data_IF_922170337359
#
_entry.id   IF_922170337359
#
_cell.length_a   1.000
_cell.length_b   1.000
_cell.length_c   1.000
_cell.angle_alpha   90.00
_cell.angle_beta   90.00
_cell.angle_gamma   90.00
#
_symmetry.space_group_name_H-M   'P 1'
#
loop_
_entity.id
_entity.type
_entity.pdbx_description
1 polymer ?
#
# COMPACT_ATOMS: atom_id res chain seq x y z
N UNK A 1 47.48 -36.66 10.36
CA UNK A 1 46.59 -36.37 11.44
C UNK A 1 45.25 -36.60 10.85
N UNK A 2 44.90 -37.24 12.59
CA UNK A 2 43.79 -37.96 12.19
C UNK A 2 42.78 -37.30 12.70
N UNK A 3 41.70 -36.73 11.96
CA UNK A 3 40.77 -35.68 12.68
C UNK A 3 39.72 -37.01 13.45
N UNK A 4 39.52 -36.64 14.42
CA UNK A 4 38.74 -37.35 15.26
C UNK A 4 36.81 -37.28 15.06
N UNK A 5 35.98 -37.81 15.52
CA UNK A 5 34.66 -37.50 15.50
C UNK A 5 34.12 -36.36 16.40
N UNK A 6 34.33 -35.98 16.93
CA UNK A 6 34.55 -34.42 18.27
C UNK A 6 34.76 -33.62 17.29
N UNK A 7 35.93 -33.44 16.70
CA UNK A 7 36.28 -32.06 15.67
C UNK A 7 35.25 -32.02 14.68
N UNK A 8 34.74 -33.26 14.07
CA UNK A 8 33.79 -33.47 12.66
C UNK A 8 32.47 -33.00 13.38
N UNK A 9 32.47 -32.65 14.38
CA UNK A 9 30.91 -32.53 15.31
C UNK A 9 31.57 -30.99 15.42
N UNK A 10 32.41 -30.22 15.77
CA UNK A 10 32.61 -29.28 15.91
C UNK A 10 32.66 -28.11 14.98
N UNK A 11 33.48 -28.81 13.55
CA UNK A 11 33.30 -28.30 12.24
C UNK A 11 31.86 -27.98 11.46
N UNK A 12 31.49 -29.16 11.98
CA UNK A 12 30.07 -29.16 11.31
C UNK A 12 28.66 -28.11 11.82
N UNK A 13 29.02 -27.85 13.07
CA UNK A 13 28.28 -26.59 13.93
C UNK A 13 28.81 -25.59 13.46
N UNK A 14 29.98 -25.51 13.45
CA UNK A 14 30.47 -23.80 12.87
C UNK A 14 30.18 -24.03 11.53
N UNK A 15 30.11 -24.49 10.55
CA UNK A 15 29.71 -24.64 9.16
C UNK A 15 27.97 -23.71 9.28
N UNK A 16 27.10 -24.54 9.96
CA UNK A 16 25.91 -24.22 10.38
C UNK A 16 25.70 -23.47 10.55
N UNK A 17 26.55 -22.68 11.89
CA UNK A 17 26.86 -21.27 12.13
C UNK A 17 26.96 -20.26 11.01
N UNK A 18 27.73 -20.72 9.83
CA UNK A 18 28.36 -19.36 9.25
C UNK A 18 26.78 -19.58 7.85
N UNK A 19 26.45 -20.59 7.83
CA UNK A 19 24.91 -21.08 6.63
C UNK A 19 23.89 -19.88 7.50
N UNK A 20 23.81 -20.20 8.76
CA UNK A 20 22.64 -19.12 9.39
C UNK A 20 22.79 -17.62 9.12
N UNK A 21 24.16 -17.64 9.68
CA UNK A 21 24.25 -16.20 9.79
C UNK A 21 24.60 -15.35 8.14
N UNK A 22 25.30 -15.79 6.73
CA UNK A 22 25.34 -16.11 6.04
C UNK A 22 23.91 -15.40 5.50
N UNK A 23 22.78 -16.39 5.89
CA UNK A 23 21.45 -16.42 5.50
C UNK A 23 20.63 -15.11 6.11
N UNK A 24 20.96 -15.10 7.27
CA UNK A 24 20.58 -14.13 8.07
C UNK A 24 21.20 -12.31 7.77
N UNK A 25 21.70 -11.90 7.26
CA UNK A 25 22.33 -11.45 6.33
C UNK A 25 22.00 -10.70 4.65
N UNK A 26 21.99 -12.24 4.31
CA UNK A 26 21.48 -12.04 2.55
C UNK A 26 19.48 -11.80 3.15
N UNK A 27 18.96 -11.84 4.29
CA UNK A 27 17.66 -11.92 4.57
C UNK A 27 17.46 -10.12 4.74
N UNK A 28 18.39 -9.62 5.39
CA UNK A 28 18.95 -8.15 5.66
C UNK A 28 18.76 -7.70 3.99
N UNK A 29 17.74 -7.50 3.09
CA UNK A 29 18.22 -7.28 2.02
C UNK A 29 18.44 -5.43 1.69
N UNK A 30 19.00 -5.30 0.80
CA UNK A 30 19.24 -3.95 0.75
C UNK A 30 18.00 -2.96 1.25
N UNK A 31 17.81 -1.73 2.07
CA UNK A 31 16.93 -1.04 2.42
C UNK A 31 17.27 -0.01 1.31
N UNK A 32 16.08 -0.21 -0.14
CA UNK A 32 15.24 0.08 -0.98
C UNK A 32 15.81 1.59 -0.05
N UNK A 33 16.44 2.71 -1.02
CA UNK A 33 15.74 4.28 -0.73
C UNK A 33 14.79 4.87 -1.13
N UNK A 34 13.64 4.81 -0.59
CA UNK A 34 12.36 5.48 -0.18
C UNK A 34 12.23 6.95 0.05
N UNK A 35 12.50 7.66 -0.86
CA UNK A 35 12.29 8.85 -0.43
C UNK A 35 10.67 9.45 -0.84
N UNK A 36 10.45 10.41 0.20
CA UNK A 36 9.10 11.26 -0.39
C UNK A 36 9.41 12.36 -1.03
N UNK A 37 8.66 12.37 -2.11
CA UNK A 37 8.77 13.26 -3.19
C UNK A 37 7.59 14.31 -3.01
N UNK A 38 7.75 15.74 -3.10
CA UNK A 38 6.34 16.65 -2.71
C UNK A 38 5.75 16.37 -4.09
N UNK A 39 4.28 15.95 -4.08
CA UNK A 39 3.56 16.13 -5.41
C UNK A 39 3.07 17.22 -5.91
N UNK A 40 3.54 18.38 -5.30
CA UNK A 40 3.44 19.67 -6.44
C UNK A 40 4.39 19.72 -7.51
N UNK A 41 5.79 19.01 -7.17
CA UNK A 41 6.49 19.34 -8.29
C UNK A 41 6.19 18.18 -9.09
N UNK A 42 5.62 17.00 -9.42
CA UNK A 42 5.28 15.75 -9.95
C UNK A 42 4.58 16.66 -11.12
N UNK A 43 5.09 15.91 -12.64
CA UNK A 43 4.38 16.44 -13.81
C UNK A 43 3.53 15.14 -13.83
N UNK A 44 1.93 15.85 -13.96
CA UNK A 44 1.24 14.80 -14.79
C UNK A 44 1.60 13.78 -15.66
N UNK A 45 1.31 12.69 -15.67
CA UNK A 45 1.94 11.84 -17.22
C UNK A 45 0.77 12.18 -18.12
N UNK A 46 0.96 11.84 -19.17
CA UNK A 46 0.47 11.67 -20.17
C UNK A 46 -0.48 10.63 -20.47
N UNK A 47 -1.73 10.27 -21.06
CA UNK A 47 -2.45 9.62 -21.37
C UNK A 47 -1.93 8.71 -22.01
N UNK A 48 -1.73 7.31 -21.71
CA UNK A 48 -1.49 6.19 -22.10
C UNK A 48 -1.91 5.41 -22.77
N UNK A 49 -3.38 5.41 -22.24
CA UNK A 49 -4.72 4.34 -22.79
C UNK A 49 -5.72 5.07 -23.59
N UNK A 50 -5.79 4.94 -24.88
CA UNK A 50 -7.15 5.32 -25.23
C UNK A 50 -8.51 5.43 -24.83
N UNK A 51 -8.41 4.15 -24.82
CA UNK A 51 -9.99 3.29 -23.93
C UNK A 51 -9.58 2.26 -23.07
N UNK A 52 -10.41 2.19 -21.93
CA UNK A 52 -10.51 1.44 -21.03
C UNK A 52 -11.54 0.03 -21.88
N UNK A 53 -11.64 -0.87 -20.83
CA UNK A 53 -12.32 -2.00 -21.06
C UNK A 53 -13.65 -1.74 -20.28
N UNK A 54 -14.95 -2.47 -20.75
CA UNK A 54 -16.00 -2.06 -19.98
C UNK A 54 -16.15 -2.43 -18.79
N UNK A 55 -15.49 -3.84 -18.33
CA UNK A 55 -15.23 -4.31 -16.92
C UNK A 55 -14.69 -3.53 -15.96
N UNK A 56 -13.23 -2.64 -16.79
CA UNK A 56 -12.34 -1.90 -16.05
C UNK A 56 -13.56 -0.12 -15.86
N UNK A 57 -13.64 0.32 -16.64
CA UNK A 57 -15.05 1.42 -16.03
C UNK A 57 -16.17 1.01 -15.67
N UNK A 58 -16.22 -0.20 -14.83
CA UNK A 58 -17.61 -0.65 -14.41
C UNK A 58 -17.00 -0.69 -13.04
N UNK A 59 -15.68 -1.03 -12.52
CA UNK A 59 -14.86 -0.89 -11.29
C UNK A 59 -14.68 0.53 -10.80
N UNK A 60 -14.33 0.94 -12.18
CA UNK A 60 -14.27 2.48 -11.68
C UNK A 60 -15.51 3.27 -10.86
N UNK A 61 -16.57 3.37 -11.83
CA UNK A 61 -17.67 3.90 -11.70
C UNK A 61 -17.97 3.46 -10.21
N UNK A 62 -17.54 2.40 -9.28
CA UNK A 62 -18.08 2.04 -8.45
C UNK A 62 -17.19 2.36 -7.12
N UNK A 63 -15.58 3.08 -7.38
CA UNK A 63 -14.69 3.19 -6.95
C UNK A 63 -14.85 4.56 -6.57
N UNK A 64 -15.59 5.57 -7.82
CA UNK A 64 -15.87 6.91 -7.83
C UNK A 64 -16.84 7.27 -6.74
N UNK A 65 -18.28 6.58 -6.90
CA UNK A 65 -19.43 6.73 -6.08
C UNK A 65 -19.12 6.53 -4.50
N UNK A 66 -18.00 5.47 -4.37
CA UNK A 66 -18.15 5.12 -3.25
C UNK A 66 -16.84 5.75 -2.23
N UNK A 67 -16.43 7.29 -3.23
CA UNK A 67 -15.64 7.75 -2.28
C UNK A 67 -15.82 9.08 -2.95
N UNK A 68 -16.85 9.74 -3.05
CA UNK A 68 -17.79 10.70 -4.04
C UNK A 68 -17.50 11.81 -2.17
N UNK A 69 -17.80 11.16 -1.33
CA UNK A 69 -17.88 12.20 0.00
C UNK A 69 -16.64 12.24 0.17
N UNK A 70 -15.54 11.99 0.32
CA UNK A 70 -14.59 12.30 0.81
C UNK A 70 -13.24 12.81 -0.22
N UNK A 71 -13.68 12.24 -1.91
CA UNK A 71 -12.78 12.27 -2.37
C UNK A 71 -13.47 12.79 -3.45
N UNK A 72 -13.75 14.37 -3.91
CA UNK A 72 -14.42 15.40 -4.70
C UNK A 72 -14.02 15.22 -5.89
N UNK A 73 -13.74 14.38 -6.94
CA UNK A 73 -13.43 14.15 -8.58
C UNK A 73 -14.07 14.02 -9.24
N UNK A 74 -14.59 14.18 -10.42
CA UNK A 74 -15.77 14.02 -11.29
C UNK A 74 -15.21 12.01 -12.05
N UNK A 75 -16.54 11.53 -12.21
CA UNK A 75 -16.05 10.20 -12.70
C UNK A 75 -15.48 10.30 -14.00
N UNK A 76 -15.36 11.04 -14.81
CA UNK A 76 -14.76 11.79 -15.82
C UNK A 76 -13.69 11.91 -15.56
N UNK A 77 -12.94 12.59 -14.78
CA UNK A 77 -11.46 13.05 -14.24
C UNK A 77 -11.00 11.58 -13.67
N UNK A 78 -11.88 10.84 -12.65
CA UNK A 78 -11.44 9.65 -12.02
C UNK A 78 -11.23 8.21 -13.40
N UNK A 79 -11.42 8.15 -14.40
CA UNK A 79 -11.49 8.01 -15.41
C UNK A 79 -10.26 8.26 -16.21
N UNK A 80 -10.04 9.52 -16.52
CA UNK A 80 -9.03 10.29 -17.30
C UNK A 80 -7.55 9.79 -16.46
N UNK A 81 -7.72 9.65 -14.98
CA UNK A 81 -6.17 9.29 -14.08
C UNK A 81 -6.33 8.13 -14.57
N UNK A 82 -7.20 6.94 -14.10
CA UNK A 82 -6.55 5.40 -14.73
C UNK A 82 -6.12 5.36 -16.32
N UNK A 83 -6.91 5.81 -16.98
CA UNK A 83 -6.33 6.15 -18.61
C UNK A 83 -4.81 6.68 -18.53
N UNK A 84 -4.00 7.21 -17.26
CA UNK A 84 -2.85 7.78 -17.50
C UNK A 84 -1.17 6.54 -16.64
N UNK A 85 -2.45 5.68 -15.58
CA UNK A 85 -1.81 4.53 -15.22
C UNK A 85 -0.79 3.58 -15.96
N UNK A 86 0.04 3.15 -16.23
CA UNK A 86 0.67 1.90 -16.82
C UNK A 86 0.45 1.13 -17.18
N UNK A 87 -0.28 0.49 -16.00
CA UNK A 87 -1.38 -0.63 -15.63
C UNK A 87 -2.59 -0.72 -14.90
N UNK A 88 -3.93 -0.29 -15.79
CA UNK A 88 -5.06 0.25 -14.88
C UNK A 88 -5.56 -0.92 -14.24
N UNK A 89 -5.33 -1.80 -14.50
CA UNK A 89 -5.68 -3.29 -13.75
C UNK A 89 -5.32 -3.44 -12.29
N UNK A 90 -3.57 -2.70 -12.75
CA UNK A 90 -3.33 -3.23 -11.32
C UNK A 90 -3.67 -1.89 -10.11
N UNK A 91 -3.63 -0.62 -10.82
CA UNK A 91 -4.66 0.38 -9.91
C UNK A 91 -5.93 0.12 -9.45
N UNK A 92 -6.77 -0.33 -10.45
CA UNK A 92 -7.95 -0.53 -10.00
C UNK A 92 -7.88 -1.83 -8.75
N UNK A 93 -7.29 -2.50 -8.88
CA UNK A 93 -6.65 -3.73 -7.68
C UNK A 93 -6.25 -2.90 -6.27
N UNK A 94 -5.47 -1.92 -6.56
CA UNK A 94 -5.04 -1.01 -5.23
C UNK A 94 -6.87 -0.95 -4.80
N UNK A 95 -7.37 0.36 -5.26
CA UNK A 95 -8.54 0.91 -5.45
C UNK A 95 -9.32 0.26 -4.78
N UNK A 96 -9.54 -0.61 -5.09
CA UNK A 96 -10.74 -1.85 -4.76
C UNK A 96 -10.45 -2.53 -3.33
N UNK A 97 -9.36 -2.36 -2.95
CA UNK A 97 -8.72 -2.54 -1.63
C UNK A 97 -9.12 -1.89 -0.72
N UNK A 98 -8.32 -0.46 -1.30
CA UNK A 98 -8.97 0.49 -0.67
C UNK A 98 -10.16 0.32 0.01
N UNK A 99 -11.26 0.43 -1.22
CA UNK A 99 -12.61 0.66 -0.98
C UNK A 99 -13.24 -0.46 0.02
N UNK A 100 -12.55 -1.57 -0.06
CA UNK A 100 -12.74 -2.91 0.81
C UNK A 100 -13.01 -2.54 2.06
N UNK A 101 -11.49 -2.12 2.69
CA UNK A 101 -11.59 -1.45 3.81
C UNK A 101 -11.82 -0.38 4.48
N UNK A 102 -12.59 0.76 3.60
CA UNK A 102 -13.53 1.68 3.92
C UNK A 102 -14.73 1.14 3.77
N UNK A 103 -15.59 0.58 3.25
CA UNK A 103 -16.39 -0.06 3.59
C UNK A 103 -16.84 -0.47 4.79
N UNK A 104 -16.07 -1.78 4.57
CA UNK A 104 -15.83 -2.22 5.98
C UNK A 104 -15.89 -1.29 7.29
N UNK A 105 -15.24 -0.79 7.25
CA UNK A 105 -15.17 0.03 8.40
C UNK A 105 -16.32 1.10 9.08
N UNK A 106 -16.46 1.90 7.38
CA UNK A 106 -17.86 2.68 7.27
C UNK A 106 -19.28 2.24 7.51
N UNK A 107 -19.54 1.05 7.04
CA UNK A 107 -20.79 0.23 7.49
C UNK A 107 -20.67 -0.06 8.33
N UNK A 108 -19.74 -0.57 9.38
CA UNK A 108 -19.37 -1.14 10.90
C UNK A 108 -19.96 0.20 11.59
N UNK A 109 -19.68 1.02 11.66
CA UNK A 109 -19.62 2.01 11.99
C UNK A 109 -21.40 3.10 12.07
N UNK A 110 -22.20 2.62 10.82
CA UNK A 110 -23.32 3.01 10.61
C UNK A 110 -23.67 4.24 9.95
N UNK A 111 -24.92 4.63 9.48
CA UNK A 111 -25.90 5.81 8.96
C UNK A 111 -24.93 6.90 9.86
N UNK A 112 -23.98 7.13 11.01
CA UNK A 112 -23.95 7.93 11.53
C UNK A 112 -22.33 8.51 11.46
N UNK A 113 -22.01 7.98 11.01
CA UNK A 113 -20.05 8.12 10.84
C UNK A 113 -20.08 9.78 9.85
N UNK A 114 -19.48 10.62 10.82
CA UNK A 114 -19.44 11.60 10.49
C UNK A 114 -18.79 11.95 9.13
N UNK A 115 -18.48 12.96 8.39
CA UNK A 115 -17.98 13.16 7.22
C UNK A 115 -16.48 13.27 7.62
N UNK A 116 -16.11 14.53 8.48
CA UNK A 116 -14.74 14.73 8.89
C UNK A 116 -14.27 13.18 9.04
N UNK A 117 -14.43 12.60 9.53
CA UNK A 117 -14.14 11.01 10.16
C UNK A 117 -13.76 10.31 9.40
N UNK A 118 -14.80 9.89 7.92
CA UNK A 118 -14.48 9.37 6.61
C UNK A 118 -13.54 10.04 6.10
N UNK A 119 -13.08 10.88 5.84
CA UNK A 119 -11.82 11.76 5.51
C UNK A 119 -10.94 11.52 5.71
N UNK A 120 -10.57 11.04 7.35
CA UNK A 120 -9.49 10.99 7.92
C UNK A 120 -9.36 8.89 7.70
N UNK A 121 -10.40 8.31 7.74
CA UNK A 121 -10.04 6.85 7.05
C UNK A 121 -9.66 6.81 5.95
N UNK A 122 -10.67 7.53 4.65
CA UNK A 122 -10.18 7.32 3.51
C UNK A 122 -8.44 8.03 3.39
N UNK A 123 -7.90 9.10 3.89
CA UNK A 123 -6.51 9.82 4.14
C UNK A 123 -5.87 8.46 4.74
N UNK A 124 -5.84 7.77 5.82
CA UNK A 124 -5.19 6.61 6.02
C UNK A 124 -4.95 5.40 5.45
N UNK A 125 -5.98 4.99 5.00
CA UNK A 125 -6.18 3.68 3.94
C UNK A 125 -4.97 4.03 2.72
N UNK A 126 -5.02 5.50 2.13
CA UNK A 126 -4.74 5.94 0.89
C UNK A 126 -3.02 5.96 1.49
N UNK A 127 -2.43 6.63 2.68
CA UNK A 127 -1.18 6.31 3.13
C UNK A 127 -0.86 4.68 3.20
N UNK A 128 -1.76 4.29 3.55
CA UNK A 128 -1.32 2.48 3.67
C UNK A 128 -0.92 1.70 2.67
N UNK A 129 -1.31 2.42 1.63
CA UNK A 129 -1.77 1.40 0.13
C UNK A 129 0.27 2.05 0.03
N UNK A 130 0.27 2.92 -0.10
CA UNK A 130 1.66 3.56 -0.35
C UNK A 130 3.10 3.37 0.27
N UNK A 131 2.59 2.85 2.26
CA UNK A 131 3.61 2.83 3.05
C UNK A 131 3.19 1.58 3.61
N UNK A 132 3.91 1.27 4.73
CA UNK A 132 4.16 0.73 5.79
C UNK A 132 3.12 1.18 7.13
N UNK A 133 2.36 0.78 7.88
CA UNK A 133 1.34 0.87 8.94
C UNK A 133 1.44 2.19 10.07
N UNK A 134 3.22 1.25 10.33
CA UNK A 134 4.00 2.55 11.44
C UNK A 134 4.01 4.07 10.37
N UNK A 135 4.37 4.01 9.02
CA UNK A 135 4.52 5.03 8.71
C UNK A 135 3.40 5.95 8.17
N UNK A 136 2.44 5.04 7.72
CA UNK A 136 0.68 5.56 7.35
C UNK A 136 0.11 6.34 8.68
N UNK A 137 -0.10 5.82 9.37
CA UNK A 137 -0.31 6.25 10.78
C UNK A 137 0.35 7.74 11.25
N UNK A 138 1.69 7.69 11.21
CA UNK A 138 2.49 8.85 11.52
C UNK A 138 2.18 9.98 10.44
N UNK A 139 2.33 9.64 9.42
CA UNK A 139 1.91 10.55 8.06
C UNK A 139 0.17 11.01 7.84
N UNK A 140 -0.35 10.35 8.39
CA UNK A 140 -1.61 10.86 8.31
C UNK A 140 -1.97 11.54 9.54
N UNK A 141 -1.21 11.54 10.50
CA UNK A 141 -1.74 12.60 11.72
C UNK A 141 -3.10 12.29 12.07
N UNK A 142 -3.74 11.43 12.24
CA UNK A 142 -5.17 11.55 12.45
C UNK A 142 -5.42 12.05 14.02
N UNK A 143 -6.24 12.54 14.24
CA UNK A 143 -6.47 13.31 15.06
C UNK A 143 -8.42 12.96 15.50
N UNK A 144 -9.35 12.27 14.85
CA UNK A 144 -10.30 11.70 14.92
C UNK A 144 -10.44 10.77 15.21
N UNK A 145 -9.65 9.35 14.31
CA UNK A 145 -9.57 7.99 14.59
C UNK A 145 -8.90 7.73 15.66
N UNK A 146 -8.67 6.89 16.89
CA UNK A 146 -8.27 6.48 17.98
C UNK A 146 -7.13 5.25 17.70
N UNK A 147 -6.93 4.66 18.28
CA UNK A 147 -5.62 3.50 18.06
C UNK A 147 -6.17 2.22 18.19
N UNK A 148 -7.36 1.93 18.31
CA UNK A 148 -7.74 0.78 18.33
C UNK A 148 -8.67 0.86 16.74
N UNK A 149 -9.08 1.87 16.43
CA UNK A 149 -10.25 2.21 15.08
C UNK A 149 -8.72 1.77 13.70
N UNK A 150 -7.31 2.54 14.05
CA UNK A 150 -6.24 2.76 13.23
C UNK A 150 -6.16 1.22 12.86
N UNK A 151 -5.94 0.40 14.31
CA UNK A 151 -5.17 -0.94 13.87
C UNK A 151 -6.68 -2.30 13.24
N UNK A 152 -7.98 -1.38 13.58
CA UNK A 152 -8.88 -2.60 12.96
C UNK A 152 -9.08 -1.63 11.60
N UNK A 153 -9.04 -0.70 10.87
CA UNK A 153 -8.65 -0.55 9.65
C UNK A 153 -7.54 -0.63 8.98
N UNK A 154 -6.31 -1.07 9.49
CA UNK A 154 -5.17 -1.54 9.17
C UNK A 154 -5.40 -3.07 8.52
N UNK A 155 -6.15 -3.93 9.20
CA UNK A 155 -7.05 -5.21 9.04
C UNK A 155 -7.76 -5.72 8.33
N UNK A 156 -8.13 -4.72 7.75
CA UNK A 156 -9.42 -4.85 6.94
C UNK A 156 -8.17 -4.43 5.42
N UNK A 157 -7.42 -3.91 5.19
CA UNK A 157 -6.46 -3.80 4.18
C UNK A 157 -5.55 -4.75 3.88
N UNK A 158 -5.09 -5.25 2.77
CA UNK A 158 -4.35 -6.74 2.75
C UNK A 158 -3.31 -6.91 1.60
N UNK A 159 -3.17 -4.97 1.37
CA UNK A 159 -1.97 -5.98 0.02
C UNK A 159 -0.73 -5.14 0.82
N UNK A 160 0.18 -5.50 0.76
CA UNK A 160 1.53 -4.92 1.29
C UNK A 160 2.16 -3.56 0.40
N UNK A 161 2.45 -2.88 1.03
CA UNK A 161 2.97 -1.54 0.82
C UNK A 161 3.66 -2.01 -0.82
N UNK A 162 3.19 -0.84 -1.93
CA UNK A 162 4.11 -0.85 -3.16
C UNK A 162 4.39 0.43 -3.39
N UNK A 163 5.80 0.98 -3.04
CA UNK A 163 5.88 2.51 -3.79
C UNK A 163 6.17 2.03 -4.84
N UNK A 164 6.25 3.50 -5.18
CA UNK A 164 6.69 3.75 -7.02
C UNK A 164 8.12 3.68 -7.42
N UNK A 165 8.41 2.65 -8.30
CA UNK A 165 9.79 2.93 -9.04
C UNK A 165 10.62 3.54 -10.35
N UNK A 166 11.14 4.40 -9.21
CA UNK A 166 11.95 5.31 -10.31
C UNK A 166 13.54 5.46 -11.06
N UNK A 167 13.04 5.06 -12.41
CA UNK A 167 14.48 4.71 -13.26
C UNK A 167 14.96 6.17 -13.29
N UNK A 168 16.59 6.21 -12.53
CA UNK A 168 16.96 7.54 -12.52
C UNK A 168 17.72 7.25 -14.02
N UNK A 169 17.79 7.88 -14.55
CA UNK A 169 18.63 8.19 -15.79
C UNK A 169 20.24 8.49 -15.54
#
# INVERSE_FOLDING_TARGET
MKINMNQIIYISIFLLGIFVWAYYRNAKSEKENVENVNPNKLVQNNIVHEQLSEKQIEKIKKIQSSFADVYKISLEETITNFKRDQNPDNEIEVWLNMLKAYEKFVYKNGTEIELNKKNEVFKLILMRSMMDEKKAEFETKCTILNKDEINEIFSYYKLAAKPLLIETK
#
